data_IF_502716569122
#
_entry.id   IF_502716569122
#
_cell.length_a   1.000
_cell.length_b   1.000
_cell.length_c   1.000
_cell.angle_alpha   90.00
_cell.angle_beta   90.00
_cell.angle_gamma   90.00
#
_symmetry.space_group_name_H-M   'P 1'
#
loop_
_entity.id
_entity.type
_entity.pdbx_description
1 polymer ?
#
# COMPACT_ATOMS: atom_id res chain seq x y z
N UNK A 1 7.59 -4.28 -24.70
CA UNK A 1 8.45 -5.43 -23.40
C UNK A 1 7.44 -5.63 -22.36
N UNK A 2 7.46 -6.47 -21.85
CA UNK A 2 6.24 -7.12 -20.79
C UNK A 2 7.29 -7.10 -19.75
N UNK A 3 6.76 -6.53 -18.59
CA UNK A 3 7.03 -6.11 -16.73
C UNK A 3 7.38 -7.32 -16.58
N UNK A 4 7.04 -8.72 -16.78
CA UNK A 4 7.74 -10.10 -16.64
C UNK A 4 9.15 -10.65 -16.51
N UNK A 5 9.75 -9.74 -17.72
CA UNK A 5 11.24 -10.22 -17.71
C UNK A 5 11.97 -9.42 -17.02
N UNK A 6 11.81 -8.62 -15.91
CA UNK A 6 12.57 -7.47 -14.97
C UNK A 6 13.03 -8.50 -13.26
N UNK A 7 11.92 -9.66 -12.96
CA UNK A 7 12.03 -10.32 -11.74
C UNK A 7 13.53 -10.93 -11.61
N UNK A 8 14.21 -10.19 -10.85
CA UNK A 8 15.80 -10.98 -10.35
C UNK A 8 15.19 -12.61 -9.82
N UNK A 9 16.34 -13.17 -9.92
CA UNK A 9 16.39 -14.59 -9.48
C UNK A 9 16.82 -14.79 -7.72
N UNK A 10 16.93 -13.41 -7.00
CA UNK A 10 17.00 -13.62 -5.51
C UNK A 10 15.47 -13.77 -5.06
N UNK A 11 14.33 -14.21 -5.67
CA UNK A 11 12.95 -14.09 -4.86
C UNK A 11 12.72 -15.27 -4.96
N UNK A 12 14.10 -16.66 -4.82
CA UNK A 12 13.49 -17.58 -4.26
C UNK A 12 13.92 -17.85 -3.30
N UNK A 13 14.65 -17.06 -2.71
CA UNK A 13 14.55 -17.32 -0.92
C UNK A 13 13.71 -16.18 -0.13
N UNK A 14 12.42 -16.90 -0.40
CA UNK A 14 11.46 -16.39 0.93
C UNK A 14 10.08 -16.19 0.61
N UNK A 15 9.60 -17.35 0.11
CA UNK A 15 8.31 -16.65 -0.90
C UNK A 15 6.82 -17.39 -0.62
N UNK A 16 6.76 -16.91 0.67
CA UNK A 16 5.55 -16.67 1.65
C UNK A 16 4.83 -15.71 2.31
N UNK A 17 4.83 -14.42 2.06
CA UNK A 17 4.58 -13.46 2.89
C UNK A 17 4.04 -12.40 2.19
N UNK A 18 4.32 -12.45 1.00
CA UNK A 18 3.63 -11.41 -0.16
C UNK A 18 3.15 -11.71 -1.07
N UNK A 19 2.84 -12.63 -0.81
CA UNK A 19 1.70 -13.37 -2.25
C UNK A 19 0.13 -13.62 -1.69
N UNK A 20 -0.12 -11.74 -1.19
CA UNK A 20 -1.40 -11.54 -1.33
C UNK A 20 -1.85 -11.49 -2.62
N UNK A 21 -2.39 -12.68 -3.08
CA UNK A 21 -3.07 -12.93 -4.30
C UNK A 21 -3.86 -12.00 -4.87
N UNK A 22 -3.28 -11.74 -6.29
CA UNK A 22 -3.47 -11.11 -7.47
C UNK A 22 -5.48 -11.08 -7.29
N UNK A 23 -5.72 -9.95 -7.05
CA UNK A 23 -6.70 -9.09 -8.37
C UNK A 23 -6.35 -7.73 -8.34
N UNK A 24 -6.73 -7.23 -9.47
CA UNK A 24 -5.89 -6.57 -10.20
C UNK A 24 -5.85 -5.15 -10.02
N UNK A 25 -6.27 -4.58 -8.94
CA UNK A 25 -7.00 -3.55 -7.80
C UNK A 25 -5.51 -2.98 -6.74
N UNK A 26 -4.70 -3.66 -6.60
CA UNK A 26 -3.17 -3.11 -5.23
C UNK A 26 -2.03 -3.85 -6.07
N UNK A 27 -1.17 -2.81 -5.94
CA UNK A 27 0.31 -2.61 -5.94
C UNK A 27 1.21 -3.08 -5.02
N UNK A 28 1.90 -3.53 -4.59
CA UNK A 28 3.00 -3.97 -3.62
C UNK A 28 4.48 -3.47 -4.06
N UNK A 29 4.95 -2.44 -3.54
CA UNK A 29 6.56 -2.02 -4.16
C UNK A 29 7.19 -2.16 -2.57
N UNK A 30 8.48 -3.04 -2.29
CA UNK A 30 9.39 -3.24 -1.73
C UNK A 30 10.64 -2.42 -1.66
N UNK A 31 11.33 -1.46 -0.95
CA UNK A 31 12.43 -0.52 -0.93
C UNK A 31 13.26 -1.30 -0.23
N UNK A 32 14.40 -1.15 0.10
CA UNK A 32 15.18 -1.40 1.03
C UNK A 32 15.06 -0.68 2.54
N UNK A 33 14.03 0.25 2.57
CA UNK A 33 13.56 1.08 3.25
C UNK A 33 12.16 1.03 3.93
N UNK A 34 11.34 1.06 2.61
CA UNK A 34 10.20 0.88 3.35
C UNK A 34 9.24 0.19 2.23
N UNK A 35 8.14 -0.25 2.80
CA UNK A 35 6.80 -1.32 1.71
C UNK A 35 5.98 0.06 1.83
N UNK A 36 5.24 -0.08 -0.34
CA UNK A 36 4.21 0.44 -0.09
C UNK A 36 3.20 -0.43 -0.66
N UNK A 37 2.34 -0.13 -0.51
CA UNK A 37 1.03 -0.33 -1.02
C UNK A 37 0.37 0.74 -1.57
N UNK A 38 -0.49 0.33 -3.04
CA UNK A 38 -0.98 1.68 -3.90
C UNK A 38 -2.33 0.75 -4.06
N UNK A 39 -3.42 1.64 -3.70
CA UNK A 39 -4.77 1.05 -3.84
C UNK A 39 -5.21 1.96 -5.49
N UNK A 40 -5.65 1.45 -6.25
CA UNK A 40 -6.39 1.77 -7.09
C UNK A 40 -7.54 2.13 -7.39
N UNK A 41 -8.25 3.60 -8.19
CA UNK A 41 -9.20 3.68 -7.64
C UNK A 41 -10.76 2.91 -7.89
N UNK A 42 -10.31 2.38 -9.03
CA UNK A 42 -11.01 1.36 -9.84
C UNK A 42 -11.21 0.10 -8.74
N UNK A 43 -10.77 -0.37 -7.51
CA UNK A 43 -10.21 -1.17 -6.20
C UNK A 43 -11.75 -1.69 -6.09
N UNK A 44 -11.96 -3.08 -6.48
CA UNK A 44 -13.32 -3.82 -5.61
C UNK A 44 -13.53 -3.56 -4.24
N UNK A 45 -13.93 -4.96 -3.92
CA UNK A 45 -13.66 -4.62 -2.57
C UNK A 45 -12.40 -5.60 -1.77
N UNK A 46 -12.15 -5.17 -1.05
CA UNK A 46 -10.54 -5.59 -0.07
C UNK A 46 -10.96 -6.11 1.54
N UNK A 47 -10.39 -7.10 1.79
CA UNK A 47 -10.07 -7.30 3.11
C UNK A 47 -9.75 -6.66 4.02
N UNK A 48 -10.47 -5.17 4.22
CA UNK A 48 -9.51 -4.46 5.09
C UNK A 48 -8.94 -5.25 6.56
N UNK A 49 -9.63 -5.71 7.31
CA UNK A 49 -9.18 -6.27 8.65
C UNK A 49 -7.76 -7.31 7.94
N UNK A 50 -7.67 -7.60 7.15
CA UNK A 50 -6.83 -8.67 7.01
C UNK A 50 -5.70 -7.66 6.57
N UNK A 51 -5.66 -6.57 5.55
CA UNK A 51 -4.58 -6.17 5.14
C UNK A 51 -3.81 -5.21 5.97
N UNK A 52 -4.81 -4.57 7.10
CA UNK A 52 -4.54 -3.96 8.19
C UNK A 52 -3.61 -4.80 9.22
N UNK A 53 -3.77 -6.12 9.56
CA UNK A 53 -3.04 -6.97 10.41
C UNK A 53 -1.89 -7.17 9.27
N UNK A 54 -1.75 -7.50 8.27
CA UNK A 54 -0.68 -7.98 7.83
C UNK A 54 0.78 -6.28 7.92
N UNK A 55 0.11 -5.26 7.33
CA UNK A 55 0.53 -4.08 7.66
C UNK A 55 1.27 -3.27 9.27
N UNK A 56 0.31 -4.13 9.86
CA UNK A 56 0.38 -3.81 11.61
C UNK A 56 2.01 -4.78 11.90
N UNK A 57 1.96 -5.99 11.32
CA UNK A 57 3.07 -7.13 11.92
C UNK A 57 4.27 -6.73 11.15
N UNK A 58 4.27 -6.26 9.66
CA UNK A 58 5.34 -5.40 9.22
C UNK A 58 5.93 -3.80 9.84
N UNK A 59 4.76 -3.09 10.82
CA UNK A 59 5.47 -2.13 11.17
C UNK A 59 5.75 -2.75 12.83
N UNK A 60 5.28 -3.36 13.53
CA UNK A 60 5.37 -4.06 14.97
C UNK A 60 6.44 -4.85 14.76
N UNK A 61 6.74 -5.40 14.23
CA UNK A 61 7.56 -6.75 14.42
C UNK A 61 8.93 -6.71 13.77
N UNK A 62 8.77 -6.47 12.16
CA UNK A 62 9.73 -6.44 11.31
C UNK A 62 9.91 -4.90 11.18
N UNK A 63 9.86 -3.90 12.27
CA UNK A 63 9.98 -2.36 12.49
C UNK A 63 10.21 -1.89 10.80
N UNK A 64 9.27 -2.14 10.25
CA UNK A 64 9.00 -1.90 8.66
C UNK A 64 8.15 -0.45 8.53
N UNK A 65 9.08 0.70 7.94
CA UNK A 65 8.36 1.71 7.33
C UNK A 65 7.21 1.08 6.22
N UNK A 66 6.24 1.54 6.36
CA UNK A 66 4.90 1.14 5.45
C UNK A 66 3.78 2.39 4.81
N UNK A 67 4.18 2.70 3.67
CA UNK A 67 3.19 3.83 3.35
C UNK A 67 1.82 3.17 2.30
N UNK A 68 0.46 3.75 2.57
CA UNK A 68 -0.54 3.32 1.92
C UNK A 68 -0.88 4.46 0.96
N UNK A 69 -0.68 4.53 -0.33
CA UNK A 69 -1.49 5.47 -1.58
C UNK A 69 -2.67 4.64 -1.73
N UNK A 70 -3.25 5.99 -1.63
CA UNK A 70 -5.11 5.47 -2.25
C UNK A 70 -5.10 6.27 -3.48
N UNK A 71 -5.37 6.07 -4.66
CA UNK A 71 -6.28 7.04 -5.77
C UNK A 71 -7.48 6.97 -6.08
N UNK A 72 -8.08 8.24 -6.43
CA UNK A 72 -9.27 8.78 -6.49
C UNK A 72 -10.40 8.63 -4.84
N UNK A 73 -11.40 9.21 -4.93
CA UNK A 73 -12.21 9.22 -3.78
C UNK A 73 -12.17 7.41 -3.36
N UNK A 74 -12.21 6.43 -3.82
CA UNK A 74 -12.41 4.95 -3.70
C UNK A 74 -11.28 4.52 -2.78
N UNK A 75 -10.13 4.89 -3.16
CA UNK A 75 -8.88 4.18 -3.07
C UNK A 75 -8.18 5.01 -2.08
N UNK A 76 -8.83 5.87 -1.57
CA UNK A 76 -8.39 6.89 -0.93
C UNK A 76 -8.88 6.60 0.14
N UNK A 77 -10.65 6.95 0.12
CA UNK A 77 -11.26 5.90 1.42
C UNK A 77 -10.70 4.39 2.18
N UNK A 78 -10.09 4.19 0.77
CA UNK A 78 -9.80 2.56 1.88
C UNK A 78 -8.93 2.90 2.33
N UNK A 79 -7.74 3.73 1.71
CA UNK A 79 -6.02 4.01 2.27
C UNK A 79 -6.36 4.56 3.69
N UNK A 80 -6.96 5.07 4.14
CA UNK A 80 -7.73 5.81 4.99
C UNK A 80 -8.16 5.00 6.05
N UNK A 81 -8.83 3.55 5.54
CA UNK A 81 -9.94 3.23 6.48
C UNK A 81 -8.66 2.01 7.04
N UNK A 82 -7.66 1.70 6.08
CA UNK A 82 -6.93 0.50 6.42
C UNK A 82 -5.66 0.98 7.83
N UNK A 83 -5.26 2.68 7.49
CA UNK A 83 -4.09 3.01 8.40
C UNK A 83 -5.15 3.30 9.39
N UNK A 84 -6.63 3.93 9.88
CA UNK A 84 -7.26 3.96 11.01
C UNK A 84 -7.46 3.01 11.68
N UNK A 85 -7.51 1.49 11.30
CA UNK A 85 -7.88 0.49 11.74
C UNK A 85 -6.64 -0.34 12.43
N UNK A 86 -5.62 0.42 11.55
CA UNK A 86 -4.18 -0.25 12.08
C UNK A 86 -3.81 0.91 13.36
N UNK A 87 -4.36 2.31 13.64
CA UNK A 87 -4.50 3.14 14.61
C UNK A 87 -4.80 3.04 15.82
N UNK A 88 -6.24 2.92 15.71
CA UNK A 88 -7.01 1.82 16.71
C UNK A 88 -6.50 0.76 17.99
N UNK A 89 -5.60 -0.24 16.79
CA UNK A 89 -4.76 -1.29 17.47
C UNK A 89 -3.78 -0.73 18.10
N UNK A 90 -2.43 0.23 16.98
CA UNK A 90 -1.56 0.78 18.02
C UNK A 90 -1.68 2.15 18.14
N UNK A 91 -1.85 3.27 18.36
CA UNK A 91 -1.98 4.55 18.64
C UNK A 91 0.00 5.39 18.84
N UNK A 92 0.83 4.36 19.50
CA UNK A 92 1.96 4.69 19.43
C UNK A 92 3.09 4.81 18.07
N UNK A 93 2.51 4.30 16.75
CA UNK A 93 3.05 4.37 15.74
C UNK A 93 2.75 5.79 14.95
N UNK A 94 3.92 6.29 14.46
CA UNK A 94 4.04 7.77 13.49
C UNK A 94 3.00 7.40 12.57
N UNK A 95 2.58 8.56 12.08
CA UNK A 95 1.22 8.64 11.05
C UNK A 95 1.35 10.15 10.50
N UNK A 96 2.04 10.16 9.25
CA UNK A 96 2.41 10.94 8.23
C UNK A 96 1.60 10.78 7.05
N UNK A 97 0.73 12.01 6.30
CA UNK A 97 0.16 12.03 5.15
C UNK A 97 0.47 13.39 4.64
N UNK A 98 0.05 12.82 3.26
CA UNK A 98 0.84 13.59 2.08
C UNK A 98 -0.49 13.73 0.68
N UNK A 99 -1.02 14.59 0.68
CA UNK A 99 -1.79 14.50 -0.36
C UNK A 99 -1.29 15.15 -1.91
N UNK A 100 -1.60 14.56 -2.37
CA UNK A 100 -1.10 14.53 -3.76
C UNK A 100 -1.92 14.55 -5.28
N UNK A 101 -1.69 15.23 -6.32
CA UNK A 101 -2.51 15.08 -7.59
C UNK A 101 -1.67 14.97 -8.62
N UNK A 102 -1.43 13.65 -8.80
CA UNK A 102 -0.85 12.82 -9.62
C UNK A 102 -1.35 12.84 -10.98
N UNK A 103 -0.91 12.73 -12.05
CA UNK A 103 -1.21 12.62 -13.52
C UNK A 103 -0.91 11.07 -13.66
N UNK A 104 -1.53 10.31 -12.48
CA UNK A 104 -2.10 9.33 -12.44
C UNK A 104 -3.26 8.48 -13.79
N UNK A 105 -3.12 8.77 -14.73
CA UNK A 105 -3.94 8.68 -15.36
C UNK A 105 -4.34 7.08 -15.84
N UNK A 106 -5.42 6.59 -15.42
CA UNK A 106 -6.55 5.41 -15.63
C UNK A 106 -7.54 5.65 -16.46
N UNK A 107 -7.46 5.88 -17.51
CA UNK A 107 -8.09 5.51 -18.69
C UNK A 107 -7.94 6.53 -19.72
N UNK A 108 -9.36 6.15 -20.69
CA UNK A 108 -8.42 7.14 -22.27
C UNK A 108 -8.86 8.71 -21.81
N UNK A 109 -9.00 9.33 -20.89
CA UNK A 109 -9.69 10.67 -20.93
C UNK A 109 -8.17 11.19 -20.45
N UNK A 110 -7.34 10.75 -20.22
CA UNK A 110 -6.01 11.64 -19.30
C UNK A 110 -6.50 11.98 -18.02
N UNK A 111 -7.41 11.98 -17.52
CA UNK A 111 -7.28 13.68 -16.29
C UNK A 111 -6.74 13.21 -14.99
N UNK A 112 -6.41 13.88 -14.54
CA UNK A 112 -5.22 13.75 -13.27
C UNK A 112 -6.15 13.02 -11.77
N UNK A 113 -5.40 12.21 -10.84
CA UNK A 113 -6.44 11.77 -10.48
C UNK A 113 -5.64 12.11 -9.13
N UNK A 114 -6.89 12.42 -7.79
CA UNK A 114 -5.87 13.28 -6.63
C UNK A 114 -5.36 11.48 -5.92
N UNK A 115 -4.56 11.30 -4.99
CA UNK A 115 -3.95 10.08 -4.31
C UNK A 115 -3.94 11.22 -2.73
N UNK A 116 -3.62 9.89 -1.83
CA UNK A 116 -3.25 10.30 -0.63
C UNK A 116 -2.41 9.33 -0.36
N UNK A 117 -1.35 9.74 0.44
CA UNK A 117 -0.38 8.90 0.98
C UNK A 117 -0.45 8.37 2.41
N UNK A 118 -0.17 7.86 3.30
CA UNK A 118 -0.22 7.65 4.46
C UNK A 118 0.77 6.68 4.96
N UNK A 119 1.87 7.27 5.35
CA UNK A 119 2.98 6.83 6.28
C UNK A 119 2.98 6.29 7.64
N UNK A 120 2.72 4.85 7.97
CA UNK A 120 3.24 4.40 8.83
C UNK A 120 4.36 3.86 9.47
N UNK A 121 4.90 4.74 10.43
CA UNK A 121 6.56 4.47 11.09
C UNK A 121 6.21 3.89 12.93
N UNK A 122 7.58 2.72 12.90
CA UNK A 122 7.51 2.52 13.84
C UNK A 122 7.94 3.36 15.13
N UNK A 123 7.79 2.97 16.15
CA UNK A 123 8.36 4.04 17.35
C UNK A 123 9.45 3.86 17.39
N UNK A 124 10.51 4.69 17.65
CA UNK A 124 11.60 5.07 17.97
C UNK A 124 12.31 4.30 19.60
#
# INVERSE_FOLDING_TARGET
MSVRDRIPDKLRLGEELVAISLQEDVEVFQTNDYVMLEIAPDTGRLNIPKIANTIYGLVKDDRKMVAVRGYGFKGIGLGVRIAHDIKKKEGRFKYEMAFDTFEAAKGQDGRPLTSVQIVIIPPE
#
